data_IF_896806909175
#
_entry.id   IF_896806909175
#
_cell.length_a   1.000
_cell.length_b   1.000
_cell.length_c   1.000
_cell.angle_alpha   90.00
_cell.angle_beta   90.00
_cell.angle_gamma   90.00
#
_symmetry.space_group_name_H-M   'P 1'
#
loop_
_entity.id
_entity.type
_entity.pdbx_description
1 polymer ?
#
# COMPACT_ATOMS: atom_id res chain seq x y z
N UNK A 1 16.82 24.48 35.02
CA UNK A 1 16.76 25.15 33.62
C UNK A 1 16.56 23.95 33.06
N UNK A 2 15.04 23.54 32.19
CA UNK A 2 15.48 21.67 31.47
C UNK A 2 15.49 22.49 30.03
N UNK A 3 16.38 22.00 29.28
CA UNK A 3 16.12 21.87 27.33
C UNK A 3 15.04 20.62 27.41
N UNK A 4 13.94 21.14 26.50
CA UNK A 4 12.94 19.97 26.22
C UNK A 4 13.20 19.97 24.97
N UNK A 5 13.61 18.81 24.52
CA UNK A 5 13.90 18.47 22.76
C UNK A 5 12.52 18.42 21.96
N UNK A 6 12.34 19.35 21.71
CA UNK A 6 11.01 19.37 20.78
C UNK A 6 11.09 17.99 19.53
N UNK A 7 10.99 17.19 19.72
CA UNK A 7 11.01 15.95 18.92
C UNK A 7 9.71 16.75 17.66
N UNK A 8 10.92 16.79 16.98
CA UNK A 8 10.55 16.94 15.33
C UNK A 8 10.32 16.05 14.77
N UNK A 9 8.57 15.46 15.17
CA UNK A 9 7.79 14.68 14.96
C UNK A 9 7.37 15.54 13.01
N UNK A 10 8.38 15.04 11.90
CA UNK A 10 7.68 15.30 10.65
C UNK A 10 6.65 14.20 10.43
N UNK A 11 5.99 14.83 9.84
CA UNK A 11 4.38 14.08 9.71
C UNK A 11 4.83 13.25 8.47
N UNK A 12 3.86 11.91 8.70
CA UNK A 12 4.28 10.91 7.47
C UNK A 12 3.52 11.38 6.22
N UNK A 13 3.92 11.14 5.19
CA UNK A 13 2.75 11.32 3.89
C UNK A 13 3.40 9.99 3.24
N UNK A 14 2.17 9.37 3.06
CA UNK A 14 1.43 8.29 2.14
C UNK A 14 0.55 8.56 1.31
N UNK A 15 1.21 7.99 0.26
CA UNK A 15 0.47 7.60 -1.62
C UNK A 15 -0.73 7.21 -1.32
N UNK A 16 -1.56 7.59 -1.60
CA UNK A 16 -2.85 7.30 -1.54
C UNK A 16 -3.72 6.01 -2.80
N UNK A 17 -3.98 4.83 -2.17
CA UNK A 17 -4.81 3.98 -3.17
C UNK A 17 -5.91 4.49 -4.04
N UNK A 18 -5.78 4.76 -5.29
CA UNK A 18 -6.74 4.77 -5.76
C UNK A 18 -6.90 3.63 -7.12
N UNK A 19 -8.36 3.14 -6.96
CA UNK A 19 -8.42 2.15 -7.87
C UNK A 19 -8.24 2.49 -9.45
N UNK A 20 -7.54 1.92 -10.30
CA UNK A 20 -8.09 2.55 -12.05
C UNK A 20 -6.93 3.65 -12.18
N UNK A 21 -6.21 4.47 -10.85
CA UNK A 21 -5.36 5.46 -11.08
C UNK A 21 -3.80 4.90 -10.19
N UNK A 22 -4.13 4.46 -9.48
CA UNK A 22 -2.31 4.31 -8.50
C UNK A 22 -1.95 3.28 -8.85
N UNK A 23 -1.91 2.71 -9.86
CA UNK A 23 -1.35 1.58 -10.63
C UNK A 23 0.36 1.25 -10.27
N UNK A 24 0.97 -0.13 -10.52
CA UNK A 24 2.45 0.26 -10.58
C UNK A 24 3.04 0.87 -11.52
N UNK A 25 2.41 1.05 -12.75
CA UNK A 25 3.20 2.00 -13.69
C UNK A 25 3.14 3.70 -13.22
N UNK A 26 2.20 4.02 -12.45
CA UNK A 26 1.97 5.26 -12.25
C UNK A 26 2.61 5.60 -10.85
N UNK A 27 3.16 4.44 -9.81
CA UNK A 27 3.37 4.64 -9.01
C UNK A 27 4.96 4.87 -8.70
N UNK A 28 5.64 4.22 -10.00
CA UNK A 28 6.97 3.99 -10.40
C UNK A 28 7.50 5.10 -11.01
N UNK A 29 6.52 5.91 -11.76
CA UNK A 29 6.65 7.17 -12.45
C UNK A 29 6.75 8.32 -11.28
N UNK A 30 5.83 8.28 -10.74
CA UNK A 30 5.49 8.86 -9.46
C UNK A 30 6.60 9.00 -8.42
N UNK A 31 7.62 8.00 -7.78
CA UNK A 31 8.83 8.16 -7.06
C UNK A 31 9.91 8.25 -8.00
N UNK A 32 10.02 8.19 -9.48
CA UNK A 32 11.25 8.66 -10.32
C UNK A 32 11.20 10.24 -10.22
N UNK A 33 9.94 11.09 -10.19
CA UNK A 33 10.16 12.13 -10.22
C UNK A 33 9.48 13.46 -9.20
N UNK A 34 9.20 12.35 -7.93
CA UNK A 34 8.62 13.44 -7.14
C UNK A 34 9.23 12.00 -5.90
N UNK A 35 9.53 13.38 -4.48
CA UNK A 35 10.39 12.99 -3.35
C UNK A 35 9.12 13.13 -1.90
N UNK A 36 9.65 12.50 -1.36
CA UNK A 36 8.78 12.78 0.14
C UNK A 36 7.20 11.94 0.30
N UNK A 37 6.89 10.89 -0.03
CA UNK A 37 6.02 10.07 0.43
C UNK A 37 7.16 8.75 1.45
N UNK A 38 6.37 8.00 2.30
CA UNK A 38 7.42 7.15 3.19
C UNK A 38 7.11 6.05 2.50
N UNK A 39 5.55 5.73 2.01
CA UNK A 39 4.91 4.50 1.68
C UNK A 39 4.20 4.48 0.33
N UNK A 40 4.23 3.63 -0.32
CA UNK A 40 3.29 3.48 -1.40
C UNK A 40 1.93 2.25 -1.15
N UNK A 41 0.66 2.72 -1.24
CA UNK A 41 -0.56 1.77 -1.49
C UNK A 41 -1.24 1.23 -2.71
N UNK A 42 -0.89 0.03 -2.55
CA UNK A 42 -1.77 -0.42 -4.21
C UNK A 42 -3.20 0.18 -4.49
N UNK A 43 -3.86 0.03 -5.17
CA UNK A 43 -4.88 -0.17 -5.71
C UNK A 43 -5.69 -1.53 -4.82
N UNK A 44 -6.63 -2.00 -4.27
CA UNK A 44 -7.32 -2.54 -3.50
C UNK A 44 -7.82 -3.81 -4.26
N UNK A 45 -7.25 -4.95 -3.47
CA UNK A 45 -7.59 -6.69 -3.53
C UNK A 45 -8.93 -6.60 -3.41
N UNK A 46 -10.40 -7.16 -4.13
CA UNK A 46 -11.24 -7.79 -3.59
C UNK A 46 -11.37 -8.84 -3.95
N UNK A 47 -12.68 -9.96 -3.28
CA UNK A 47 -13.25 -10.56 -3.73
C UNK A 47 -12.09 -11.77 -3.31
N UNK A 48 -12.32 -11.83 -1.82
CA UNK A 48 -11.34 -13.38 -1.22
C UNK A 48 -12.34 -14.10 -1.06
N UNK A 49 -12.57 -14.82 -2.07
CA UNK A 49 -13.75 -15.85 -1.32
C UNK A 49 -12.99 -17.08 -1.23
N UNK A 50 -13.39 -18.01 0.12
CA UNK A 50 -12.90 -19.12 0.15
C UNK A 50 -12.73 -20.11 -0.79
N UNK A 51 -11.68 -20.85 -1.31
CA UNK A 51 -11.65 -21.41 -2.59
C UNK A 51 -11.59 -21.14 -3.72
N UNK A 52 -11.51 -19.87 -3.89
CA UNK A 52 -11.07 -18.87 -5.32
C UNK A 52 -9.62 -18.44 -5.25
N UNK A 53 -9.13 -19.02 -6.13
CA UNK A 53 -7.52 -18.57 -6.37
C UNK A 53 -7.70 -17.25 -6.67
N UNK A 54 -6.80 -15.90 -6.38
CA UNK A 54 -6.01 -14.77 -7.04
C UNK A 54 -5.26 -15.01 -8.15
N UNK A 55 -5.97 -14.15 -9.25
CA UNK A 55 -5.36 -14.08 -10.63
C UNK A 55 -3.88 -14.07 -10.59
N UNK A 56 -3.05 -14.77 -11.12
CA UNK A 56 -1.57 -14.77 -10.95
C UNK A 56 -0.85 -13.15 -10.84
N UNK A 57 -1.45 -12.53 -12.12
CA UNK A 57 -1.41 -10.20 -11.59
C UNK A 57 -1.49 -10.05 -10.51
N UNK A 58 -2.77 -10.44 -9.72
CA UNK A 58 -2.80 -10.35 -8.15
C UNK A 58 -1.88 -11.04 -7.35
N UNK A 59 -1.70 -11.80 -7.94
CA UNK A 59 -0.34 -12.51 -6.69
C UNK A 59 1.28 -12.38 -6.64
N UNK A 60 1.36 -11.76 -8.11
CA UNK A 60 2.19 -10.99 -8.48
C UNK A 60 2.60 -9.31 -7.52
N UNK A 61 1.20 -8.81 -7.82
CA UNK A 61 0.88 -8.09 -7.18
C UNK A 61 1.09 -7.57 -5.80
N UNK A 62 1.05 -9.21 -5.11
CA UNK A 62 0.98 -8.88 -3.76
C UNK A 62 2.27 -9.32 -3.02
N UNK A 63 3.31 -9.60 -4.11
CA UNK A 63 4.73 -10.34 -3.95
C UNK A 63 5.54 -9.16 -4.01
N UNK A 64 4.86 -8.07 -4.49
CA UNK A 64 5.98 -6.79 -4.71
C UNK A 64 5.76 -6.12 -3.39
N UNK A 65 6.61 -5.89 -2.90
CA UNK A 65 7.06 -4.96 -1.35
C UNK A 65 7.31 -4.07 -1.71
N UNK A 66 8.26 -3.78 -3.16
CA UNK A 66 8.70 -1.97 -2.64
C UNK A 66 8.76 -1.93 -4.42
N UNK A 67 8.82 -0.48 -4.22
CA UNK A 67 8.72 -0.09 -5.68
C UNK A 67 9.53 1.71 -5.88
N UNK A 68 11.04 1.17 -6.73
CA UNK A 68 12.12 2.33 -6.55
C UNK A 68 12.35 2.50 -5.01
N UNK A 69 12.74 1.41 -4.54
CA UNK A 69 12.95 1.74 -3.01
C UNK A 69 12.22 2.16 -2.10
N UNK A 70 10.92 2.67 -1.92
CA UNK A 70 9.59 2.87 -1.18
C UNK A 70 9.21 1.39 -0.96
N UNK A 71 8.60 0.98 0.40
CA UNK A 71 7.43 -0.29 0.89
C UNK A 71 6.75 0.58 -0.24
N UNK A 72 5.84 -0.84 -0.74
CA UNK A 72 4.71 -1.15 -1.14
C UNK A 72 3.30 -1.64 -0.38
N UNK A 73 2.16 -1.15 0.30
CA UNK A 73 1.44 -1.74 1.31
C UNK A 73 0.20 -1.99 0.52
N UNK A 74 -0.02 -3.47 0.16
CA UNK A 74 -0.96 -3.84 -0.46
C UNK A 74 -2.33 -3.66 0.33
N UNK A 75 -3.52 -2.89 -0.32
CA UNK A 75 -4.60 -2.82 0.34
C UNK A 75 -6.13 -3.64 0.45
N UNK A 76 -6.77 -4.14 0.93
CA UNK A 76 -7.70 -5.23 1.38
C UNK A 76 -8.71 -4.75 1.27
N UNK A 77 -10.47 -5.08 0.67
CA UNK A 77 -11.65 -4.48 0.79
C UNK A 77 -11.89 -5.97 0.49
N UNK A 78 -13.12 -5.85 1.86
CA UNK A 78 -13.75 -7.11 2.11
C UNK A 78 -14.92 -6.35 2.62
N UNK A 79 -16.19 -7.84 2.23
CA UNK A 79 -17.60 -7.34 2.68
C UNK A 79 -17.93 -7.33 4.22
N UNK A 80 -17.45 -8.51 4.79
CA UNK A 80 -17.52 -8.76 5.81
C UNK A 80 -16.42 -9.69 7.01
N UNK A 81 -16.34 -9.04 7.93
CA UNK A 81 -15.66 -10.00 9.23
C UNK A 81 -15.59 -11.49 9.43
N UNK A 82 -16.53 -12.10 8.89
CA UNK A 82 -16.35 -13.69 8.87
C UNK A 82 -15.24 -14.08 7.41
N UNK A 83 -15.46 -13.81 6.54
CA UNK A 83 -14.54 -13.88 5.78
C UNK A 83 -13.29 -13.37 5.45
N UNK A 84 -12.32 -13.00 6.35
CA UNK A 84 -11.15 -13.22 6.11
C UNK A 84 -10.51 -14.32 6.99
N UNK A 85 -11.06 -15.54 7.40
CA UNK A 85 -10.43 -16.71 7.80
C UNK A 85 -9.52 -16.61 8.66
N UNK A 86 -9.99 -15.59 9.74
CA UNK A 86 -9.09 -15.49 11.16
C UNK A 86 -10.19 -16.56 12.21
N UNK A 87 -9.77 -18.15 12.67
CA UNK A 87 -10.20 -18.59 13.59
C UNK A 87 -9.20 -19.04 13.88
#
# INVERSE_FOLDING_TARGET
>A
MYFRTVMNIEPSVYFAPFQGITTSLFRKVYAMHFKGVDKLFTPYFANFEPGHALSQTKMVALKNQSESGIEVVPQVLSKGAGSWGMN
#
